data_IF_741649440298
#
_entry.id   IF_741649440298
#
_cell.length_a   1.000
_cell.length_b   1.000
_cell.length_c   1.000
_cell.angle_alpha   90.00
_cell.angle_beta   90.00
_cell.angle_gamma   90.00
#
_symmetry.space_group_name_H-M   'P 1'
#
loop_
_entity.id
_entity.type
_entity.pdbx_description
1 polymer ?
#
# COMPACT_ATOMS: atom_id res chain seq x y z
N UNK A 1 7.34 -27.87 -5.85
CA UNK A 1 6.37 -26.58 -5.56
C UNK A 1 7.16 -26.11 -4.41
N UNK A 2 7.36 -24.79 -3.94
CA UNK A 2 6.89 -23.60 -3.26
C UNK A 2 7.34 -22.31 -3.76
N UNK A 3 7.02 -21.83 -4.40
CA UNK A 3 7.23 -20.45 -4.51
C UNK A 3 7.44 -19.79 -3.03
N UNK A 4 8.83 -19.56 -2.96
CA UNK A 4 9.31 -18.90 -1.97
C UNK A 4 8.26 -17.46 -2.08
N UNK A 5 7.21 -17.22 -1.21
CA UNK A 5 6.58 -16.26 -1.00
C UNK A 5 7.49 -15.13 -0.43
N UNK A 6 8.47 -13.86 -0.78
CA UNK A 6 8.64 -13.14 -0.31
C UNK A 6 7.51 -12.61 0.55
N UNK A 7 8.29 -11.38 1.68
CA UNK A 7 7.49 -10.92 2.33
C UNK A 7 6.53 -10.04 2.07
N UNK A 8 5.04 -9.90 1.27
CA UNK A 8 4.52 -9.28 0.93
C UNK A 8 4.08 -8.13 1.80
N UNK A 9 5.56 -7.01 1.50
CA UNK A 9 5.22 -5.72 2.06
C UNK A 9 4.01 -5.44 1.91
N UNK A 10 2.92 -4.41 2.87
CA UNK A 10 1.81 -4.19 3.18
C UNK A 10 1.40 -2.80 3.13
N UNK A 11 1.16 -2.30 2.16
CA UNK A 11 1.23 -1.04 1.83
C UNK A 11 -0.15 -0.67 2.90
N UNK A 12 -0.27 0.76 3.82
CA UNK A 12 -1.00 0.80 4.66
C UNK A 12 -1.22 2.68 4.36
N UNK A 13 -2.25 2.64 4.56
CA UNK A 13 -2.64 4.27 3.89
C UNK A 13 -2.53 5.23 5.61
N UNK A 14 -1.88 6.08 5.44
CA UNK A 14 -1.31 6.62 6.70
C UNK A 14 -2.59 7.27 7.62
N UNK A 15 -3.47 7.85 6.52
CA UNK A 15 -4.90 8.58 7.44
C UNK A 15 -5.83 7.63 7.71
N UNK A 16 -5.99 6.28 7.60
CA UNK A 16 -7.32 6.21 7.78
C UNK A 16 -6.56 4.07 7.77
N UNK A 17 -5.36 3.63 7.85
CA UNK A 17 -4.22 2.93 8.22
C UNK A 17 -5.32 1.46 7.98
N UNK A 18 -6.25 1.48 6.47
CA UNK A 18 -6.49 0.19 5.53
C UNK A 18 -5.17 -0.14 4.55
N UNK A 19 -5.50 -1.04 4.26
CA UNK A 19 -4.80 -1.85 3.15
C UNK A 19 -5.20 -1.16 1.54
N UNK A 20 -7.01 -0.65 1.69
CA UNK A 20 -7.07 -0.23 0.12
C UNK A 20 -6.63 0.81 -0.29
N UNK A 21 -4.92 0.38 -1.04
CA UNK A 21 -4.01 1.15 -1.65
C UNK A 21 -3.75 1.03 -2.88
N UNK A 22 -4.37 1.79 -3.97
CA UNK A 22 -3.63 1.57 -5.46
C UNK A 22 -2.16 2.59 -5.87
N UNK A 23 -1.80 2.10 -6.35
CA UNK A 23 -0.87 3.04 -7.04
C UNK A 23 -1.03 3.47 -8.52
N UNK A 24 -1.01 4.61 -8.58
CA UNK A 24 -0.99 5.31 -10.14
C UNK A 24 0.41 5.17 -10.60
N UNK A 25 0.31 4.81 -11.85
CA UNK A 25 1.50 4.66 -12.23
C UNK A 25 1.76 5.83 -13.14
N UNK A 26 0.92 6.95 -13.26
CA UNK A 26 0.92 7.42 -14.14
C UNK A 26 1.65 8.47 -13.88
N UNK A 27 0.72 8.61 -12.10
CA UNK A 27 1.12 10.19 -11.54
C UNK A 27 2.16 10.13 -10.18
N UNK A 28 2.52 8.82 -10.09
CA UNK A 28 3.34 7.92 -9.04
C UNK A 28 2.51 8.00 -7.64
N UNK A 29 1.67 8.65 -7.53
CA UNK A 29 0.47 8.62 -6.31
C UNK A 29 0.22 7.34 -5.88
N UNK A 30 0.04 7.22 -4.48
CA UNK A 30 -1.27 6.25 -4.14
C UNK A 30 -2.52 6.84 -3.85
N UNK A 31 -3.24 6.00 -4.24
CA UNK A 31 -4.38 6.42 -4.05
C UNK A 31 -5.11 5.54 -3.22
N UNK A 32 -6.08 6.28 -1.77
CA UNK A 32 -6.55 5.52 -0.75
C UNK A 32 -7.74 5.19 -1.28
N UNK A 33 -8.76 4.11 -1.61
CA UNK A 33 -10.00 3.83 -1.83
C UNK A 33 -10.73 3.61 -1.14
N UNK A 34 -10.13 3.87 0.36
CA UNK A 34 -11.41 3.86 1.35
C UNK A 34 -11.57 5.13 2.01
N UNK A 35 -10.91 5.81 2.00
CA UNK A 35 -10.69 7.91 2.91
C UNK A 35 -10.27 8.62 1.44
N UNK A 36 -10.19 8.29 0.46
CA UNK A 36 -9.62 9.10 -0.47
C UNK A 36 -8.31 9.84 -0.54
N UNK A 37 -7.35 9.39 0.61
CA UNK A 37 -6.20 9.87 0.48
C UNK A 37 -5.52 9.66 -0.86
N UNK A 38 -4.72 10.81 -1.09
CA UNK A 38 -4.17 10.71 -2.21
C UNK A 38 -2.32 11.55 -1.72
N UNK A 39 -1.36 10.60 -2.27
CA UNK A 39 -0.06 10.83 -1.88
C UNK A 39 1.02 10.06 -1.97
N UNK A 40 2.35 10.17 -1.71
CA UNK A 40 3.67 9.45 -2.21
C UNK A 40 4.02 8.54 -0.77
N UNK A 41 3.64 9.20 0.33
CA UNK A 41 3.60 8.88 1.37
C UNK A 41 2.43 7.54 2.03
N UNK A 42 2.87 6.20 1.93
CA UNK A 42 2.59 5.35 2.79
C UNK A 42 3.58 4.90 3.90
N UNK A 43 2.54 4.13 4.14
CA UNK A 43 3.11 3.16 5.69
C UNK A 43 3.22 1.45 4.79
N UNK A 44 4.55 1.05 5.09
CA UNK A 44 5.09 0.00 4.85
C UNK A 44 5.25 -1.17 5.74
N UNK A 45 4.13 -2.00 6.35
CA UNK A 45 3.79 -2.85 7.24
C UNK A 45 4.77 -4.02 6.79
N UNK A 46 6.04 -4.54 7.48
CA UNK A 46 6.43 -5.99 7.00
C UNK A 46 5.92 -6.67 8.32
N UNK A 47 5.30 -8.18 7.86
CA UNK A 47 5.29 -8.38 8.94
C UNK A 47 6.32 -9.60 9.25
N UNK A 48 6.90 -9.84 10.54
CA UNK A 48 8.10 -10.88 10.17
C UNK A 48 7.49 -11.81 10.81
#
# INVERSE_FOLDING_TARGET
>A
MVLSMKPSEKLICPSCKTQNLVYDSITGIYFCKSCGYQGTFVIISSQE
#
